data_IF_608021064106
#
_entry.id   IF_608021064106
#
_cell.length_a   1.000
_cell.length_b   1.000
_cell.length_c   1.000
_cell.angle_alpha   90.00
_cell.angle_beta   90.00
_cell.angle_gamma   90.00
#
_symmetry.space_group_name_H-M   'P 1'
#
loop_
_entity.id
_entity.type
_entity.pdbx_description
1 polymer ?
#
# COMPACT_ATOMS: atom_id res chain seq x y z
N UNK A 1 -21.48 0.11 1.80
CA UNK A 1 -21.19 1.79 2.22
C UNK A 1 -21.82 2.15 0.72
N UNK A 2 -22.57 2.50 0.05
CA UNK A 2 -23.67 3.05 -1.18
C UNK A 2 -23.07 2.80 -2.31
N UNK A 3 -22.03 1.82 -2.46
CA UNK A 3 -21.55 1.54 -4.35
C UNK A 3 -20.67 2.83 -4.40
N UNK A 4 -20.65 3.06 -5.71
CA UNK A 4 -19.62 4.19 -6.49
C UNK A 4 -20.42 4.91 -7.13
N UNK A 5 -20.84 6.26 -6.74
CA UNK A 5 -21.37 7.34 -7.12
C UNK A 5 -21.14 7.30 -8.61
N UNK A 6 -21.97 8.02 -9.17
CA UNK A 6 -21.51 8.39 -11.18
C UNK A 6 -20.91 9.27 -11.09
N UNK A 7 -21.38 10.56 -10.11
CA UNK A 7 -20.67 11.85 -10.08
C UNK A 7 -19.60 12.11 -8.89
N UNK A 8 -18.34 12.76 -9.58
CA UNK A 8 -16.95 13.07 -8.55
C UNK A 8 -17.34 13.41 -7.74
N UNK A 9 -17.91 14.72 -7.66
CA UNK A 9 -18.29 15.87 -6.31
C UNK A 9 -18.68 14.77 -5.58
N UNK A 10 -19.93 14.29 -5.73
CA UNK A 10 -20.32 12.89 -4.65
C UNK A 10 -19.29 11.90 -4.30
N UNK A 11 -18.42 11.25 -4.91
CA UNK A 11 -17.69 10.56 -5.00
C UNK A 11 -16.85 10.91 -3.94
N UNK A 12 -16.16 12.09 -4.09
CA UNK A 12 -14.97 12.82 -3.01
C UNK A 12 -15.72 13.30 -2.00
N UNK A 13 -17.06 14.00 -2.22
CA UNK A 13 -17.70 14.24 -0.60
C UNK A 13 -17.95 12.44 0.15
N UNK A 14 -18.35 11.68 -0.60
CA UNK A 14 -18.10 10.29 0.16
C UNK A 14 -17.08 9.93 0.50
N UNK A 15 -15.87 10.18 0.10
CA UNK A 15 -14.76 9.69 0.13
C UNK A 15 -13.83 10.55 1.73
N UNK A 16 -14.48 11.61 1.89
CA UNK A 16 -13.95 12.91 2.74
C UNK A 16 -14.63 12.06 4.12
N UNK A 17 -15.63 11.00 3.92
CA UNK A 17 -16.19 10.17 5.73
C UNK A 17 -16.03 9.52 5.61
N UNK A 18 -14.82 8.31 4.39
CA UNK A 18 -14.18 7.25 5.01
C UNK A 18 -13.85 7.56 5.99
N UNK A 19 -14.17 6.34 7.60
CA UNK A 19 -13.77 6.43 8.82
C UNK A 19 -12.43 5.09 8.13
N UNK A 20 -11.15 5.48 8.28
CA UNK A 20 -10.11 5.03 7.90
C UNK A 20 -9.97 3.59 8.71
N UNK A 21 -10.31 3.77 10.44
CA UNK A 21 -10.36 2.47 11.25
C UNK A 21 -11.15 1.82 10.59
N UNK A 22 -12.52 1.59 10.12
CA UNK A 22 -13.27 1.29 9.80
C UNK A 22 -12.88 0.66 8.78
N UNK A 23 -12.33 0.99 7.56
CA UNK A 23 -11.82 0.38 6.28
C UNK A 23 -10.85 -0.29 6.31
N UNK A 24 -9.90 0.06 7.43
CA UNK A 24 -8.81 -1.34 8.20
C UNK A 24 -9.19 -2.63 8.40
N UNK A 25 -10.64 -2.12 9.23
CA UNK A 25 -10.92 -3.67 9.79
C UNK A 25 -12.09 -3.84 8.72
N UNK A 26 -12.82 -3.57 7.55
CA UNK A 26 -13.26 -4.27 6.69
C UNK A 26 -12.10 -5.28 5.58
N UNK A 27 -10.68 -4.22 5.78
CA UNK A 27 -9.80 -4.94 4.96
C UNK A 27 -9.40 -6.51 5.84
N UNK A 28 -9.11 -5.79 6.92
CA UNK A 28 -8.91 -7.31 8.06
C UNK A 28 -9.55 -8.65 7.35
N UNK A 29 -11.07 -8.19 7.76
CA UNK A 29 -11.90 -9.13 7.24
C UNK A 29 -12.28 -9.84 6.00
N UNK A 30 -11.39 -8.88 5.03
CA UNK A 30 -11.51 -9.46 3.65
C UNK A 30 -10.37 -10.56 3.58
N UNK A 31 -9.08 -9.96 4.18
CA UNK A 31 -8.09 -10.89 4.31
C UNK A 31 -8.36 -11.97 5.04
N UNK A 32 -8.88 -11.53 6.16
CA UNK A 32 -9.13 -13.84 6.87
C UNK A 32 -10.36 -14.12 5.59
N UNK A 33 -11.40 -13.45 5.49
CA UNK A 33 -12.28 -14.64 4.24
C UNK A 33 -11.68 -14.81 3.46
N UNK A 34 -10.47 -14.54 2.64
CA UNK A 34 -9.51 -15.56 1.51
C UNK A 34 -9.06 -15.89 2.00
N UNK A 35 -8.17 -15.88 3.22
CA UNK A 35 -7.11 -17.24 3.96
C UNK A 35 -8.37 -18.67 4.15
N UNK A 36 -9.70 -18.32 4.46
CA UNK A 36 -10.43 -19.08 4.73
C UNK A 36 -11.30 -20.20 3.31
N UNK A 37 -10.85 -19.73 2.46
CA UNK A 37 -11.48 -20.25 1.28
C UNK A 37 -10.25 -21.31 0.53
N UNK A 38 -11.05 -22.59 0.63
CA UNK A 38 -10.40 -23.63 0.14
C UNK A 38 -9.69 -23.61 -1.22
N UNK A 39 -9.73 -22.54 -1.88
CA UNK A 39 -8.52 -22.21 -3.33
C UNK A 39 -7.84 -21.32 -2.45
N UNK A 40 -7.37 -21.09 -1.44
CA UNK A 40 -6.66 -20.32 -1.00
C UNK A 40 -5.22 -21.16 -0.64
N UNK A 41 -3.98 -20.58 -0.77
CA UNK A 41 -2.87 -21.33 -0.48
C UNK A 41 -2.47 -21.07 1.07
N UNK A 42 -2.77 -20.24 2.11
CA UNK A 42 -2.52 -20.03 3.08
C UNK A 42 -1.73 -18.72 3.37
N UNK A 43 -1.75 -17.96 2.02
CA UNK A 43 -0.96 -16.77 1.69
C UNK A 43 -1.85 -15.58 1.50
N UNK A 44 -1.35 -14.57 2.20
CA UNK A 44 -2.23 -13.29 1.73
C UNK A 44 -0.90 -11.90 1.59
N UNK A 45 -1.27 -11.39 0.66
CA UNK A 45 -0.74 -10.36 0.12
C UNK A 45 -1.48 -9.08 -0.02
N UNK A 46 -0.93 -7.93 -0.34
CA UNK A 46 -1.76 -6.54 -0.41
C UNK A 46 -0.81 -5.61 -0.89
N UNK A 47 -1.48 -5.08 -2.02
CA UNK A 47 -1.07 -4.12 -2.78
C UNK A 47 -2.23 -3.12 -3.25
N UNK A 48 -1.17 -2.15 -2.65
CA UNK A 48 -2.33 -0.39 -2.79
C UNK A 48 -1.65 0.84 -3.31
N UNK A 49 -2.61 2.18 -4.00
CA UNK A 49 -1.92 2.79 -4.76
C UNK A 49 -2.81 4.17 -4.13
N UNK A 50 -1.74 5.53 -3.85
CA UNK A 50 -2.21 6.67 -3.50
C UNK A 50 -2.96 6.64 -1.71
N UNK A 51 -4.20 6.68 -1.89
CA UNK A 51 -4.69 6.41 -0.77
C UNK A 51 -4.67 5.14 -0.26
N UNK A 52 -4.64 4.31 -1.02
CA UNK A 52 -4.81 3.06 -1.20
C UNK A 52 -3.37 2.18 -0.25
N UNK A 53 -2.35 2.69 -0.58
CA UNK A 53 -1.02 2.41 -0.32
C UNK A 53 -1.07 2.99 1.01
N UNK A 54 -1.53 3.73 1.15
CA UNK A 54 -1.47 4.59 3.05
C UNK A 54 -2.32 3.26 3.80
N UNK A 55 -3.87 2.81 3.13
CA UNK A 55 -4.15 1.93 3.57
C UNK A 55 -3.94 0.19 4.09
N UNK A 56 -2.88 0.26 2.98
CA UNK A 56 -1.89 -0.78 2.71
C UNK A 56 -0.88 -1.21 3.69
N UNK A 57 -0.55 0.25 4.26
CA UNK A 57 0.41 0.43 5.33
C UNK A 57 -0.06 0.19 6.40
N UNK A 58 -1.14 1.03 7.09
CA UNK A 58 -2.20 0.64 8.16
C UNK A 58 -2.33 -1.20 8.10
N UNK A 59 -3.22 -1.37 7.07
CA UNK A 59 -3.30 -3.17 6.94
C UNK A 59 -2.17 -3.50 7.77
N UNK A 60 -0.84 -3.19 7.14
CA UNK A 60 -0.18 -4.11 7.56
C UNK A 60 0.45 -3.95 9.22
N UNK A 61 -0.10 -2.80 10.13
CA UNK A 61 0.06 -2.61 11.65
C UNK A 61 -1.18 -3.98 11.86
N UNK A 62 -2.58 -3.58 11.40
CA UNK A 62 -3.28 -4.67 11.91
C UNK A 62 -3.72 -5.39 11.58
N UNK A 63 -3.02 -6.08 10.31
CA UNK A 63 -3.09 -7.70 9.94
C UNK A 63 -2.08 -8.73 10.52
N UNK A 64 -2.16 -9.32 11.42
CA UNK A 64 -0.82 -10.40 11.62
C UNK A 64 -0.71 -11.20 10.93
N UNK A 65 -1.66 -12.00 9.51
CA UNK A 65 -1.36 -13.09 9.12
C UNK A 65 -1.09 -12.32 7.43
N UNK A 66 -1.33 -11.23 7.16
CA UNK A 66 -0.35 -10.28 6.39
C UNK A 66 0.86 -10.87 6.09
N UNK A 67 1.29 -11.49 5.00
CA UNK A 67 2.60 -12.22 4.61
C UNK A 67 3.28 -11.26 3.86
N UNK A 68 2.75 -10.47 3.26
CA UNK A 68 3.51 -9.41 2.26
C UNK A 68 2.08 -8.03 1.76
N UNK A 69 2.78 -7.26 1.63
CA UNK A 69 2.43 -5.48 2.27
C UNK A 69 3.08 -4.82 0.78
N UNK A 70 3.15 -4.14 -0.09
CA UNK A 70 3.18 -3.33 -1.76
C UNK A 70 2.29 -1.36 -1.87
N UNK A 71 2.90 -1.22 -0.85
CA UNK A 71 2.15 0.45 -0.99
C UNK A 71 2.97 1.25 -1.96
N UNK A 72 2.41 1.40 -3.21
CA UNK A 72 2.62 2.93 -3.96
C UNK A 72 2.93 4.09 -3.88
N UNK A 73 3.23 4.66 -3.46
CA UNK A 73 3.14 6.21 -3.04
C UNK A 73 2.29 6.51 -1.87
N UNK A 74 2.10 6.09 -0.82
CA UNK A 74 1.50 5.58 0.53
C UNK A 74 1.88 6.50 1.83
N UNK A 75 1.13 6.92 2.13
CA UNK A 75 1.33 7.60 3.52
C UNK A 75 1.52 6.75 4.62
N UNK A 76 3.08 6.68 5.44
CA UNK A 76 3.50 6.06 6.22
C UNK A 76 2.64 5.65 7.51
N UNK A 77 2.19 4.67 7.93
CA UNK A 77 1.79 4.55 9.37
C UNK A 77 1.88 5.38 10.52
N UNK A 78 1.40 5.42 11.73
CA UNK A 78 2.21 6.14 12.76
C UNK A 78 3.12 4.83 13.03
N UNK A 79 4.58 5.54 13.98
CA UNK A 79 5.15 4.95 13.91
C UNK A 79 5.66 4.21 15.07
N UNK A 80 4.64 4.17 15.98
CA UNK A 80 3.98 3.34 17.25
C UNK A 80 3.44 2.34 16.85
N UNK A 81 3.34 2.36 15.81
CA UNK A 81 2.59 0.45 15.39
C UNK A 81 3.34 0.40 14.49
N UNK A 82 4.30 0.71 13.90
CA UNK A 82 5.05 -0.39 12.97
C UNK A 82 5.45 -1.59 14.25
N UNK A 83 5.75 -1.52 15.17
CA UNK A 83 6.57 -2.91 15.83
C UNK A 83 5.03 -4.24 15.72
N UNK A 84 3.96 -3.65 15.00
CA UNK A 84 3.40 -5.05 15.24
C UNK A 84 3.68 -5.65 13.76
N UNK A 85 3.88 -4.72 12.49
CA UNK A 85 4.17 -5.27 11.37
C UNK A 85 4.86 -6.42 11.42
N UNK A 86 4.07 -7.50 10.78
CA UNK A 86 4.80 -8.82 10.36
C UNK A 86 5.10 -9.33 9.17
N UNK A 87 4.53 -8.45 8.10
CA UNK A 87 4.28 -8.57 6.96
C UNK A 87 6.15 -8.25 5.83
N UNK A 88 6.53 -8.66 5.07
CA UNK A 88 7.14 -8.26 4.54
C UNK A 88 7.08 -7.11 3.60
N UNK A 89 7.74 -5.88 3.49
CA UNK A 89 7.62 -4.69 2.94
C UNK A 89 8.34 -4.66 1.34
N UNK A 90 7.93 -4.37 0.23
CA UNK A 90 8.12 -3.37 -0.95
C UNK A 90 7.35 -1.76 -1.36
N UNK A 91 8.38 -0.77 -0.79
CA UNK A 91 7.37 0.67 -0.80
C UNK A 91 7.91 0.69 -2.48
N UNK A 92 6.92 1.73 -3.11
CA UNK A 92 7.41 2.40 -4.30
C UNK A 92 6.89 3.75 -3.81
N UNK A 93 8.31 4.75 -4.09
CA UNK A 93 7.97 6.21 -4.04
C UNK A 93 8.43 6.60 -5.35
N UNK A 94 7.46 7.98 -5.48
CA UNK A 94 7.86 8.63 -6.26
C UNK A 94 8.63 9.89 -5.92
N UNK A 95 9.70 10.09 -7.32
CA UNK A 95 10.72 11.18 -6.97
C UNK A 95 10.41 12.57 -6.48
N UNK A 96 9.11 12.69 -7.17
CA UNK A 96 8.78 14.62 -7.28
C UNK A 96 7.55 14.27 -6.28
N UNK A 97 7.16 13.60 -5.40
CA UNK A 97 6.44 13.49 -4.38
C UNK A 97 7.01 13.49 -2.79
N UNK A 98 7.09 15.50 -3.11
CA UNK A 98 7.68 16.05 -1.48
C UNK A 98 7.16 15.36 -0.38
N UNK A 99 5.19 15.57 -0.28
CA UNK A 99 4.71 15.24 0.92
C UNK A 99 4.78 13.95 1.26
N UNK A 100 4.75 12.84 0.25
CA UNK A 100 4.89 11.17 0.73
C UNK A 100 6.29 11.22 1.45
N UNK A 101 7.19 11.87 0.31
CA UNK A 101 8.77 11.23 0.67
C UNK A 101 9.51 11.98 2.07
N UNK A 102 8.52 13.22 2.69
CA UNK A 102 8.76 13.53 3.67
C UNK A 102 9.09 13.07 4.97
N UNK A 103 8.15 11.49 4.81
CA UNK A 103 7.63 10.09 5.89
C UNK A 103 9.04 9.30 5.91
N UNK A 104 9.68 9.41 4.66
CA UNK A 104 10.00 8.05 4.46
C UNK A 104 11.30 7.60 5.57
N UNK A 105 12.09 8.95 5.77
CA UNK A 105 13.78 8.05 6.59
C UNK A 105 12.60 8.15 7.94
N UNK A 106 11.80 8.75 8.20
CA UNK A 106 10.90 8.11 9.55
C UNK A 106 10.57 6.80 9.96
N UNK A 107 10.07 6.33 8.86
CA UNK A 107 9.49 5.33 8.11
C UNK A 107 10.35 3.93 8.38
N UNK A 108 11.64 4.28 7.35
CA UNK A 108 12.58 3.22 7.05
C UNK A 108 13.48 2.90 8.68
N UNK A 109 13.37 4.10 9.37
CA UNK A 109 13.94 4.12 10.76
C UNK A 109 13.69 3.36 11.20
N UNK A 110 12.10 3.11 11.91
CA UNK A 110 11.31 2.86 13.01
C UNK A 110 10.89 1.09 12.39
N UNK A 111 11.34 1.22 10.64
CA UNK A 111 11.20 -0.42 10.43
C UNK A 111 12.28 -1.09 10.98
N UNK A 112 13.37 -0.85 10.62
CA UNK A 112 14.46 -1.07 10.99
C UNK A 112 14.95 -1.50 12.47
N UNK A 113 14.61 -0.65 12.97
CA UNK A 113 14.39 -0.49 15.00
C UNK A 113 13.95 -1.98 14.93
N UNK A 114 12.34 -1.79 14.39
CA UNK A 114 11.40 -3.16 14.51
C UNK A 114 12.07 -4.02 14.36
N UNK A 115 12.74 -4.72 13.57
CA UNK A 115 13.53 -5.57 12.84
C UNK A 115 12.23 -6.18 11.50
N UNK A 116 11.66 -5.33 11.33
CA UNK A 116 10.48 -5.48 9.88
C UNK A 116 11.44 -5.84 8.51
N UNK A 117 10.99 -6.81 7.87
CA UNK A 117 11.60 -6.96 6.66
C UNK A 117 11.27 -5.98 5.43
N UNK A 118 12.22 -5.11 5.23
CA UNK A 118 11.58 -4.37 4.05
C UNK A 118 12.35 -3.92 2.92
N UNK A 119 12.18 -3.04 1.69
CA UNK A 119 12.90 -2.56 0.56
C UNK A 119 12.06 -1.65 0.12
N UNK A 120 12.51 -0.49 -0.09
CA UNK A 120 11.78 0.90 -0.93
C UNK A 120 12.32 1.23 -2.11
N UNK A 121 11.52 1.66 -3.49
CA UNK A 121 12.70 2.41 -4.25
C UNK A 121 12.08 3.98 -4.58
N UNK A 122 13.06 4.68 -4.92
CA UNK A 122 12.13 6.03 -5.17
C UNK A 122 12.06 6.35 -6.53
N UNK A 123 11.69 6.20 -7.61
CA UNK A 123 11.71 6.60 -8.94
C UNK A 123 11.82 7.89 -9.35
N UNK A 124 13.36 8.33 -9.36
CA UNK A 124 13.67 9.70 -9.74
C UNK A 124 12.36 10.03 -10.76
N UNK A 125 12.27 11.60 -11.08
CA UNK A 125 11.31 12.67 -11.93
C UNK A 125 9.83 11.65 -11.74
N UNK A 126 9.89 10.35 -11.25
CA UNK A 126 8.68 10.19 -11.33
C UNK A 126 7.40 11.31 -10.27
N UNK A 127 6.47 11.53 -10.45
CA UNK A 127 5.01 12.00 -9.99
C UNK A 127 4.19 10.99 -8.91
N UNK A 128 3.47 11.63 -8.40
CA UNK A 128 2.45 10.67 -7.35
C UNK A 128 1.43 10.32 -7.97
N UNK A 129 0.95 8.99 -8.32
CA UNK A 129 -0.06 8.76 -9.22
C UNK A 129 1.12 7.56 -10.35
N UNK A 130 2.51 7.97 -10.37
CA UNK A 130 3.18 7.50 -11.75
C UNK A 130 3.02 6.38 -12.35
N UNK A 131 2.00 5.21 -11.89
CA UNK A 131 1.43 4.00 -12.08
C UNK A 131 0.17 3.63 -12.38
N UNK A 132 -0.49 5.27 -12.84
CA UNK A 132 -1.80 5.47 -13.22
C UNK A 132 -1.69 5.83 -14.66
N UNK A 133 -2.16 4.85 -15.60
CA UNK A 133 -2.01 5.29 -16.60
C UNK A 133 -3.20 5.58 -17.21
N UNK A 134 -4.17 6.78 -16.43
CA UNK A 134 -5.26 7.35 -17.15
C UNK A 134 -4.91 8.67 -16.32
N UNK A 135 -3.99 9.24 -15.35
CA UNK A 135 -3.87 10.16 -14.80
C UNK A 135 -2.47 11.27 -15.76
N UNK A 136 -2.75 10.92 -17.02
CA UNK A 136 -2.53 11.82 -17.52
C UNK A 136 -1.09 12.30 -17.73
N UNK A 137 -0.17 13.51 -17.57
CA UNK A 137 1.01 13.92 -17.42
C UNK A 137 2.10 13.02 -16.53
N UNK A 138 1.09 12.36 -15.18
CA UNK A 138 1.82 12.18 -14.18
C UNK A 138 1.96 10.50 -14.58
N UNK A 139 1.31 10.08 -15.55
CA UNK A 139 2.00 8.54 -15.92
C UNK A 139 3.37 8.33 -16.35
N UNK A 140 3.85 7.59 -15.97
CA UNK A 140 5.40 7.71 -16.16
C UNK A 140 5.38 5.88 -16.18
N UNK A 141 5.44 5.40 -17.68
CA UNK A 141 5.12 4.21 -18.08
C UNK A 141 6.46 3.64 -17.53
N UNK A 142 8.06 3.58 -17.42
CA UNK A 142 8.89 3.19 -17.42
C UNK A 142 9.32 3.02 -15.61
N UNK A 143 8.84 3.89 -15.09
CA UNK A 143 8.64 3.42 -13.53
C UNK A 143 7.55 2.91 -13.30
N UNK A 144 6.38 2.87 -14.12
CA UNK A 144 5.08 2.68 -13.89
C UNK A 144 5.55 0.24 -14.05
N UNK A 145 6.48 0.12 -15.12
CA UNK A 145 6.93 -1.26 -15.48
C UNK A 145 7.48 -1.60 -14.51
N UNK A 146 8.47 -0.93 -13.80
CA UNK A 146 9.69 -1.54 -12.90
C UNK A 146 9.01 -1.47 -11.90
N UNK A 147 8.21 -0.74 -11.24
CA UNK A 147 8.10 -0.93 -10.02
C UNK A 147 6.71 -2.19 -10.11
N UNK A 148 5.65 -2.19 -11.19
CA UNK A 148 5.15 -3.51 -11.36
C UNK A 148 5.84 -5.19 -11.35
N UNK A 149 6.85 -4.74 -11.98
CA UNK A 149 7.64 -5.89 -12.32
C UNK A 149 8.44 -6.37 -11.28
N UNK A 150 8.75 -5.73 -10.48
CA UNK A 150 9.65 -5.60 -8.80
C UNK A 150 8.47 -6.34 -7.59
N UNK A 151 7.44 -5.65 -7.95
CA UNK A 151 6.03 -6.33 -7.64
C UNK A 151 5.50 -7.68 -7.30
N UNK A 152 5.72 -7.94 -8.76
CA UNK A 152 5.10 -9.51 -9.21
C UNK A 152 6.46 -10.67 -8.78
N UNK A 153 7.81 -10.20 -8.64
CA UNK A 153 8.71 -10.68 -8.26
C UNK A 153 8.53 -10.70 -6.88
N UNK A 154 8.13 -10.04 -6.17
CA UNK A 154 8.28 -10.13 -4.67
C UNK A 154 7.24 -10.74 -4.15
N UNK A 155 5.60 -10.86 -4.60
CA UNK A 155 4.90 -11.61 -4.68
C UNK A 155 5.07 -12.98 -4.76
N UNK A 156 5.53 -13.20 -5.72
CA UNK A 156 6.29 -14.90 -5.98
C UNK A 156 7.00 -14.73 -5.41
N UNK A 157 8.14 -14.59 -4.77
CA UNK A 157 8.96 -15.34 -3.80
C UNK A 157 7.94 -14.87 -2.22
N UNK A 158 7.43 -14.25 -2.35
CA UNK A 158 6.96 -14.27 -0.50
C UNK A 158 5.50 -15.13 -0.57
N UNK A 159 4.68 -15.08 -1.43
CA UNK A 159 3.65 -16.26 -1.68
C UNK A 159 3.22 -17.11 -2.10
N UNK A 160 4.37 -18.34 -2.30
CA UNK A 160 4.26 -19.43 -2.23
C UNK A 160 4.52 -20.06 -1.32
#
# INVERSE_FOLDING_TARGET
QGGTPADEDRALDMFTRVDRNVAVADLVAVGDWLLARPDANGRLGAVGFCWGGGMVNLLATAAPKLDAAVPFYGVAPPTADVPKIKAKLLMHYAGNDARINAGIAEYDAALKQAGVDHRYYVYEGAEHAFNNDTAGVRYNKAAADLAWGRTIEFFGATLR
#
